data_IF_524444614487
#
_entry.id   IF_524444614487
#
_cell.length_a   1.000
_cell.length_b   1.000
_cell.length_c   1.000
_cell.angle_alpha   90.00
_cell.angle_beta   90.00
_cell.angle_gamma   90.00
#
_symmetry.space_group_name_H-M   'P 1'
#
loop_
_entity.id
_entity.type
_entity.pdbx_description
1 polymer ?
#
# COMPACT_ATOMS: atom_id res chain seq x y z
N UNK A 1 -19.90 20.79 23.62
CA UNK A 1 -19.18 20.03 22.43
C UNK A 1 -18.36 19.69 22.97
N UNK A 2 -18.14 18.41 22.97
CA UNK A 2 -16.59 17.09 23.32
C UNK A 2 -15.85 17.67 22.47
N UNK A 3 -14.37 17.83 23.16
CA UNK A 3 -13.51 18.21 22.14
C UNK A 3 -12.16 17.06 22.59
N UNK A 4 -11.20 16.86 21.78
CA UNK A 4 -10.55 16.07 21.94
C UNK A 4 -8.76 16.64 21.58
N UNK A 5 -7.66 16.03 22.25
CA UNK A 5 -6.79 16.96 22.02
C UNK A 5 -5.67 15.99 21.45
N UNK A 6 -4.91 16.11 19.92
CA UNK A 6 -3.86 15.61 20.06
C UNK A 6 -2.26 15.99 20.48
N UNK A 7 -1.29 15.58 20.81
CA UNK A 7 0.18 16.19 21.40
C UNK A 7 0.75 15.34 20.89
N UNK A 8 2.07 16.51 20.27
CA UNK A 8 3.14 15.98 19.59
C UNK A 8 4.33 17.27 20.09
N UNK A 9 5.34 16.31 19.71
CA UNK A 9 6.64 16.97 20.17
C UNK A 9 7.13 17.22 19.03
N UNK A 10 8.06 18.13 18.78
CA UNK A 10 8.67 18.37 17.03
C UNK A 10 10.30 18.48 17.73
N UNK A 11 11.22 17.98 16.80
CA UNK A 11 12.76 17.57 16.67
C UNK A 11 13.73 18.97 17.34
N UNK A 12 12.78 20.13 17.84
CA UNK A 12 13.54 20.77 18.54
C UNK A 12 13.37 20.72 20.38
N UNK A 13 12.59 19.37 20.54
CA UNK A 13 11.82 19.66 21.82
C UNK A 13 10.22 19.99 22.31
N UNK A 14 10.28 21.41 21.42
CA UNK A 14 8.74 21.13 21.55
C UNK A 14 7.83 20.85 21.81
N UNK A 15 6.81 21.30 22.95
CA UNK A 15 5.66 20.49 22.51
C UNK A 15 4.56 21.80 22.41
N UNK A 16 3.41 20.77 21.82
CA UNK A 16 2.50 21.06 21.12
C UNK A 16 1.63 20.30 21.72
N UNK A 17 0.11 21.15 21.08
CA UNK A 17 -1.67 20.66 21.31
C UNK A 17 -2.42 21.28 20.34
N UNK A 18 -3.00 19.98 19.63
CA UNK A 18 -3.85 20.91 18.09
C UNK A 18 -5.41 20.12 19.34
N UNK A 19 -6.44 21.01 19.79
CA UNK A 19 -7.48 21.11 20.37
C UNK A 19 -8.38 21.41 19.18
N UNK A 20 -9.41 19.95 18.96
CA UNK A 20 -10.44 20.08 17.77
C UNK A 20 -11.69 19.45 18.36
N UNK A 21 -12.82 20.43 17.74
CA UNK A 21 -14.80 19.33 18.15
C UNK A 21 -14.30 18.24 17.78
N UNK A 22 -14.56 16.90 18.46
CA UNK A 22 -15.24 15.56 18.32
C UNK A 22 -16.03 15.58 16.83
N UNK A 23 -16.66 16.21 16.23
CA UNK A 23 -17.12 16.26 14.84
C UNK A 23 -16.17 17.02 13.82
N UNK A 24 -15.30 17.00 14.30
CA UNK A 24 -14.13 17.19 12.68
C UNK A 24 -14.11 15.68 12.15
N UNK A 25 -13.74 16.04 10.73
CA UNK A 25 -13.78 14.99 9.46
C UNK A 25 -11.84 14.61 9.83
N UNK A 26 -11.44 15.66 9.22
CA UNK A 26 -10.24 15.79 8.85
C UNK A 26 -8.92 16.06 9.82
N UNK A 27 -7.87 15.17 10.29
CA UNK A 27 -7.07 16.11 11.22
C UNK A 27 -5.44 15.80 10.17
N UNK A 28 -4.96 17.28 9.75
CA UNK A 28 -4.06 17.43 9.05
C UNK A 28 -2.75 17.87 10.73
N UNK A 29 -1.52 17.13 10.43
CA UNK A 29 -0.40 17.12 11.29
C UNK A 29 0.74 16.94 10.62
N UNK A 30 0.72 17.52 8.92
CA UNK A 30 1.87 17.18 8.13
C UNK A 30 2.99 18.55 8.00
N UNK A 31 4.31 17.92 8.05
CA UNK A 31 4.73 19.28 8.06
C UNK A 31 5.11 20.30 9.65
N UNK A 32 5.38 19.37 9.65
CA UNK A 32 5.02 20.48 11.80
C UNK A 32 6.79 19.49 12.43
N UNK A 33 7.74 18.86 11.74
CA UNK A 33 8.88 18.33 11.83
C UNK A 33 8.34 17.34 13.58
N UNK A 34 7.25 16.70 13.52
CA UNK A 34 7.04 15.91 14.65
C UNK A 34 8.19 14.59 14.89
N UNK A 35 8.55 14.46 15.54
CA UNK A 35 8.79 13.26 16.47
C UNK A 35 8.06 11.87 16.75
N UNK A 36 7.34 12.75 18.16
CA UNK A 36 6.35 12.08 18.31
C UNK A 36 4.61 12.45 18.39
N UNK A 37 3.35 11.63 18.34
CA UNK A 37 2.69 11.95 18.17
C UNK A 37 1.62 11.02 19.11
N UNK A 38 0.98 11.67 19.68
CA UNK A 38 0.14 10.98 21.01
C UNK A 38 -1.23 11.33 20.28
N UNK A 39 -1.45 10.14 19.91
CA UNK A 39 -3.16 9.81 18.79
C UNK A 39 -3.99 9.31 20.19
N UNK A 40 -3.58 9.37 21.21
CA UNK A 40 -5.09 8.90 22.03
C UNK A 40 -6.52 8.99 22.25
N UNK A 41 -6.74 10.68 22.08
CA UNK A 41 -8.00 11.20 21.90
C UNK A 41 -8.52 11.22 20.75
N UNK A 42 -7.95 10.40 19.70
CA UNK A 42 -8.91 10.52 18.36
C UNK A 42 -9.62 9.42 18.43
N UNK A 43 -9.71 8.40 19.60
CA UNK A 43 -10.66 7.36 19.78
C UNK A 43 -12.37 8.86 20.49
N UNK A 44 -12.22 9.61 20.24
CA UNK A 44 -13.51 10.36 20.97
C UNK A 44 -14.17 10.80 19.39
N UNK A 45 -13.17 11.00 18.73
CA UNK A 45 -13.58 11.02 17.41
C UNK A 45 -13.83 10.22 16.04
N UNK A 46 -15.16 9.46 16.58
CA UNK A 46 -15.58 8.65 15.71
C UNK A 46 -16.21 9.34 13.89
N UNK A 47 -16.07 10.32 13.93
CA UNK A 47 -16.37 11.19 12.72
C UNK A 47 -15.00 11.20 11.91
N UNK A 48 -13.64 10.89 12.45
CA UNK A 48 -13.00 11.01 11.54
C UNK A 48 -12.51 10.67 10.20
N UNK A 49 -12.08 10.88 9.21
CA UNK A 49 -12.20 10.66 7.54
C UNK A 49 -10.78 10.14 7.27
N UNK A 50 -9.93 11.58 7.90
CA UNK A 50 -8.68 11.63 6.99
C UNK A 50 -7.53 11.96 7.85
N UNK A 51 -6.18 11.18 8.17
CA UNK A 51 -5.55 11.68 9.54
C UNK A 51 -4.32 11.58 7.95
N UNK A 52 -3.53 12.72 8.35
CA UNK A 52 -2.62 13.15 7.60
C UNK A 52 -1.15 13.98 9.02
N UNK A 53 0.20 12.87 8.23
CA UNK A 53 0.69 13.25 9.11
C UNK A 53 2.24 12.91 8.71
N UNK A 54 2.39 13.49 6.97
CA UNK A 54 3.09 13.60 6.19
C UNK A 54 4.50 14.33 6.68
N UNK A 55 5.58 14.41 5.87
CA UNK A 55 6.49 15.17 5.87
C UNK A 55 6.89 15.75 7.70
N UNK A 56 7.27 14.48 8.19
CA UNK A 56 7.55 14.63 10.20
C UNK A 56 9.02 13.90 9.98
N UNK A 57 9.08 13.58 11.56
CA UNK A 57 10.28 13.00 11.65
C UNK A 57 9.73 11.48 12.45
N UNK A 58 8.56 11.11 12.49
CA UNK A 58 8.19 10.03 13.38
C UNK A 58 8.63 8.61 12.89
N UNK A 59 9.31 8.05 14.09
CA UNK A 59 9.85 7.20 13.83
C UNK A 59 8.89 5.90 14.76
N UNK A 60 8.52 6.15 15.61
CA UNK A 60 7.20 4.94 15.94
C UNK A 60 5.74 5.68 15.81
N UNK A 61 4.65 4.73 15.12
CA UNK A 61 3.34 5.49 15.12
C UNK A 61 2.47 4.17 15.56
N UNK A 62 1.35 4.99 17.03
CA UNK A 62 0.62 3.57 17.77
C UNK A 62 -0.50 4.03 16.80
N UNK A 63 -1.12 3.20 15.90
CA UNK A 63 -2.32 3.25 15.13
C UNK A 63 -3.62 2.62 16.23
N UNK A 64 -3.20 1.96 17.64
CA UNK A 64 -4.52 1.69 18.75
C UNK A 64 -5.40 2.61 18.52
N UNK A 65 -5.36 3.65 18.84
CA UNK A 65 -6.71 4.73 19.02
C UNK A 65 -7.82 4.39 17.40
N UNK A 66 -7.33 4.21 16.57
CA UNK A 66 -7.82 4.11 15.28
C UNK A 66 -8.62 3.50 15.19
N UNK A 67 -8.81 2.41 15.52
CA UNK A 67 -9.65 1.10 15.95
C UNK A 67 -10.99 1.66 16.09
N UNK A 68 -11.46 2.60 17.29
CA UNK A 68 -12.69 3.45 17.29
C UNK A 68 -12.82 4.33 15.71
N UNK A 69 -11.98 4.77 15.36
CA UNK A 69 -12.09 5.74 14.01
C UNK A 69 -12.75 4.55 13.03
N UNK A 70 -14.22 4.49 13.08
CA UNK A 70 -14.81 3.68 12.11
C UNK A 70 -15.15 4.22 10.47
N UNK A 71 -15.33 5.37 10.53
CA UNK A 71 -15.40 6.00 9.46
C UNK A 71 -13.78 6.68 9.01
N UNK A 72 -12.51 6.25 8.82
CA UNK A 72 -11.71 6.55 8.47
C UNK A 72 -11.53 5.94 7.10
N UNK A 73 -11.21 7.17 6.45
CA UNK A 73 -10.92 6.40 4.95
C UNK A 73 -9.25 6.78 4.13
N UNK A 74 -8.66 7.85 4.64
CA UNK A 74 -7.29 7.95 4.48
C UNK A 74 -6.53 7.97 5.91
N UNK A 75 -5.41 6.79 5.69
CA UNK A 75 -3.94 7.19 6.75
C UNK A 75 -2.95 7.95 5.62
N UNK A 76 -2.44 8.74 6.02
CA UNK A 76 -1.29 9.02 5.44
C UNK A 76 -0.09 9.64 6.15
N UNK A 77 0.86 8.71 5.86
CA UNK A 77 1.97 8.98 7.03
C UNK A 77 3.64 8.90 6.09
N UNK A 78 3.33 9.52 4.55
CA UNK A 78 4.65 9.65 4.28
C UNK A 78 5.49 10.63 4.20
N UNK A 79 7.01 9.87 3.81
CA UNK A 79 7.91 10.62 4.14
C UNK A 79 8.59 11.16 5.27
N UNK A 80 8.36 9.93 6.45
CA UNK A 80 8.57 10.17 8.08
C UNK A 80 9.91 8.75 8.02
N UNK A 81 9.81 8.57 9.25
CA UNK A 81 11.21 7.39 9.28
C UNK A 81 10.76 6.19 10.53
N UNK A 82 9.81 6.27 9.92
CA UNK A 82 9.02 4.61 10.64
C UNK A 82 9.72 3.20 10.00
N UNK A 83 9.85 2.66 11.33
CA UNK A 83 10.99 1.32 10.60
C UNK A 83 9.95 0.18 10.68
N UNK A 84 8.86 0.54 11.88
CA UNK A 84 7.64 -0.50 11.97
C UNK A 84 6.54 0.29 12.15
N UNK A 85 5.42 -0.68 11.52
CA UNK A 85 4.01 -0.11 11.95
C UNK A 85 3.16 -1.62 11.86
N UNK A 86 2.23 -1.81 13.31
CA UNK A 86 1.11 -2.19 12.91
C UNK A 86 -0.22 -1.89 12.79
N UNK A 87 -0.42 -2.57 11.93
CA UNK A 87 -1.74 -2.51 11.14
C UNK A 87 -2.97 -2.82 11.58
N UNK A 88 -2.93 -3.69 12.91
CA UNK A 88 -3.75 -4.65 13.13
C UNK A 88 -4.85 -3.28 13.95
N UNK A 89 -5.16 -2.70 14.12
CA UNK A 89 -5.99 -1.60 14.40
C UNK A 89 -6.77 -0.93 13.41
N UNK A 90 -6.30 -0.91 11.79
CA UNK A 90 -6.76 -0.81 10.57
C UNK A 90 -8.33 -1.89 10.53
N UNK A 91 -7.77 -3.04 10.65
CA UNK A 91 -8.85 -3.75 10.97
C UNK A 91 -10.54 -3.83 11.13
N UNK A 92 -10.93 -2.48 12.22
CA UNK A 92 -11.95 -2.08 12.23
C UNK A 92 -12.41 -0.87 11.03
N UNK A 93 -11.38 -0.43 10.32
CA UNK A 93 -11.07 0.28 9.67
C UNK A 93 -11.80 0.03 8.34
N UNK A 94 -13.07 -0.51 7.87
CA UNK A 94 -13.74 -0.74 6.77
C UNK A 94 -13.80 0.21 5.94
N UNK A 95 -14.43 0.99 5.92
CA UNK A 95 -14.30 2.37 5.22
C UNK A 95 -12.93 2.55 4.93
N UNK A 96 -12.16 2.20 4.86
CA UNK A 96 -10.70 2.63 4.31
C UNK A 96 -10.08 2.55 3.15
N UNK A 97 -10.10 3.46 2.13
CA UNK A 97 -9.39 3.68 0.58
C UNK A 97 -8.41 4.45 0.33
N UNK A 98 -7.72 4.55 1.46
CA UNK A 98 -6.33 4.77 1.16
C UNK A 98 -5.33 4.41 2.30
N UNK A 99 -3.71 3.86 1.97
CA UNK A 99 -3.27 3.42 3.02
C UNK A 99 -1.33 3.95 2.31
N UNK A 100 -0.98 5.08 2.88
CA UNK A 100 -0.12 5.88 2.63
C UNK A 100 1.07 5.86 3.29
N UNK A 101 2.40 5.17 2.69
CA UNK A 101 3.55 5.00 3.70
C UNK A 101 4.60 4.79 3.33
N UNK A 102 4.56 5.20 1.73
CA UNK A 102 5.67 6.18 1.11
C UNK A 102 6.96 6.30 1.59
N UNK A 103 8.25 6.70 1.47
CA UNK A 103 9.46 7.39 1.84
C UNK A 103 9.49 7.40 3.63
N UNK A 104 9.69 6.18 3.88
CA UNK A 104 9.65 5.46 5.63
C UNK A 104 11.11 4.43 5.51
N UNK A 105 10.99 3.87 6.62
CA UNK A 105 12.37 3.02 6.48
C UNK A 105 11.54 1.32 6.84
N UNK A 106 10.56 1.15 6.50
CA UNK A 106 9.59 -0.21 6.69
C UNK A 106 10.40 -1.42 6.16
N UNK A 107 11.25 -2.28 7.06
CA UNK A 107 11.73 -3.68 6.20
C UNK A 107 10.76 -4.50 6.58
N UNK A 108 9.33 -4.43 6.92
CA UNK A 108 8.53 -5.78 6.53
C UNK A 108 7.15 -4.79 6.63
N UNK A 109 6.18 -5.29 6.47
CA UNK A 109 4.37 -4.98 6.86
C UNK A 109 3.84 -6.22 6.49
N UNK A 110 2.58 -6.48 7.55
CA UNK A 110 1.86 -7.04 7.63
C UNK A 110 0.52 -6.62 7.22
N UNK A 111 -0.07 -6.84 5.36
CA UNK A 111 -1.29 -6.54 5.19
C UNK A 111 -2.43 -7.00 5.60
N UNK A 112 -2.04 -8.06 6.69
CA UNK A 112 -3.44 -9.03 6.90
C UNK A 112 -4.27 -8.24 7.54
N UNK A 113 -4.12 -6.97 8.31
CA UNK A 113 -5.30 -6.36 9.05
C UNK A 113 -6.38 -5.67 7.96
N UNK A 114 -5.59 -5.10 6.58
CA UNK A 114 -6.10 -4.66 5.71
C UNK A 114 -7.32 -5.49 4.45
N UNK A 115 -7.12 -7.09 4.77
CA UNK A 115 -8.55 -7.99 4.06
C UNK A 115 -9.93 -7.68 4.79
N UNK A 116 -9.73 -6.37 5.57
CA UNK A 116 -11.19 -6.06 5.56
C UNK A 116 -11.45 -4.56 5.41
N UNK A 117 -10.67 -4.25 4.86
CA UNK A 117 -10.73 -2.42 4.34
C UNK A 117 -11.20 -2.99 2.99
N UNK A 118 -12.53 -3.69 2.44
CA UNK A 118 -12.70 -3.69 1.62
C UNK A 118 -12.91 -2.58 0.25
N UNK A 119 -12.99 -1.29 0.67
CA UNK A 119 -13.14 -0.19 -0.30
C UNK A 119 -11.21 0.30 -0.78
N UNK A 120 -10.54 -0.13 -0.29
CA UNK A 120 -9.24 0.42 -0.32
C UNK A 120 -8.80 0.23 -2.20
N UNK A 121 -8.64 1.16 -2.56
CA UNK A 121 -8.35 1.76 -3.64
C UNK A 121 -6.60 2.18 -3.75
N UNK A 122 -5.99 2.58 -2.69
CA UNK A 122 -4.84 2.79 -3.12
C UNK A 122 -3.56 2.09 -1.68
N UNK A 123 -2.94 1.52 -2.05
CA UNK A 123 -2.05 1.54 -1.48
C UNK A 123 -0.39 1.57 -1.89
N UNK A 124 0.07 3.23 -0.93
CA UNK A 124 1.62 3.02 -1.38
C UNK A 124 2.34 2.72 -0.37
N UNK A 125 3.28 2.25 -0.88
CA UNK A 125 4.38 1.84 0.09
C UNK A 125 5.98 1.75 -0.71
N UNK A 126 5.58 2.80 -1.49
CA UNK A 126 7.05 2.96 -1.96
C UNK A 126 8.19 3.73 -1.58
N UNK A 127 9.66 3.92 -1.65
CA UNK A 127 10.80 4.32 -1.04
C UNK A 127 10.91 3.98 0.58
N UNK A 128 11.00 2.15 0.54
CA UNK A 128 10.79 2.09 1.86
C UNK A 128 11.64 0.98 1.51
N UNK A 129 12.13 0.02 2.47
CA UNK A 129 13.33 -1.29 2.78
C UNK A 129 12.80 -2.64 2.92
N UNK A 130 11.26 -2.91 1.85
CA UNK A 130 10.89 -4.11 1.98
C UNK A 130 11.57 -5.32 1.26
N UNK A 131 12.04 -6.43 1.62
CA UNK A 131 12.74 -7.30 0.97
C UNK A 131 11.81 -7.88 0.79
N UNK A 132 10.54 -8.38 0.73
CA UNK A 132 9.41 -9.19 0.66
C UNK A 132 8.22 -8.65 1.08
N UNK A 133 7.07 -8.72 0.48
CA UNK A 133 5.62 -8.41 0.70
C UNK A 133 4.46 -9.32 0.02
N UNK A 134 3.22 -9.98 1.40
CA UNK A 134 2.78 -10.73 1.01
C UNK A 134 1.21 -10.05 0.33
N UNK A 135 0.80 -10.45 -1.02
CA UNK A 135 -0.22 -9.63 -1.48
C UNK A 135 -1.40 -10.42 -1.19
N UNK A 136 -1.49 -11.57 -0.47
CA UNK A 136 -2.52 -12.48 -0.16
C UNK A 136 -4.24 -11.88 0.57
N UNK A 137 -3.69 -11.03 1.25
CA UNK A 137 -4.49 -10.50 2.12
C UNK A 137 -5.45 -9.68 1.14
N UNK A 138 -4.52 -8.85 0.04
CA UNK A 138 -5.36 -8.25 -0.78
C UNK A 138 -6.47 -9.01 -1.73
N UNK A 139 -6.34 -10.57 -1.88
CA UNK A 139 -7.29 -11.15 -2.77
C UNK A 139 -8.92 -11.18 -3.26
N UNK A 140 -9.33 -10.20 -2.40
CA UNK A 140 -10.69 -10.01 -2.53
C UNK A 140 -10.66 -8.37 -2.69
N UNK A 141 -9.99 -7.40 -3.05
CA UNK A 141 -10.13 -6.40 -3.33
C UNK A 141 -10.25 -5.77 -4.80
N UNK A 142 -11.42 -5.83 -5.10
CA UNK A 142 -12.07 -5.49 -6.91
C UNK A 142 -11.72 -3.93 -7.22
N UNK A 143 -11.87 -3.35 -6.33
CA UNK A 143 -11.54 -1.95 -6.25
C UNK A 143 -10.71 -1.05 -6.35
N UNK A 144 -9.25 -1.85 -6.18
CA UNK A 144 -8.17 -1.92 -5.60
C UNK A 144 -7.53 -1.22 -7.18
N UNK A 145 -7.19 -0.03 -7.16
CA UNK A 145 -6.75 0.64 -8.59
C UNK A 145 -5.22 1.12 -8.15
N UNK A 146 -4.41 1.37 -6.86
CA UNK A 146 -3.15 1.69 -7.22
C UNK A 146 -2.40 1.01 -6.46
N UNK A 147 -1.43 0.34 -6.32
CA UNK A 147 -0.24 -0.67 -5.93
C UNK A 147 1.11 -0.08 -6.14
N UNK A 148 1.56 1.00 -5.22
CA UNK A 148 3.07 1.36 -5.77
C UNK A 148 4.00 0.71 -4.98
N UNK A 149 4.96 0.10 -5.30
CA UNK A 149 5.90 -0.79 -4.55
C UNK A 149 7.12 -0.34 -5.12
N UNK A 150 7.09 0.58 -5.92
CA UNK A 150 8.41 0.95 -6.45
C UNK A 150 9.76 1.52 -5.56
N UNK A 151 10.64 1.60 -5.58
CA UNK A 151 12.40 1.71 -4.75
C UNK A 151 11.79 1.30 -3.60
N UNK A 152 11.95 -0.22 -3.61
CA UNK A 152 12.52 -0.71 -2.03
C UNK A 152 13.39 -2.23 -2.46
N UNK A 153 13.58 -3.62 -2.02
CA UNK A 153 14.82 -3.69 -2.13
C UNK A 153 13.95 -5.34 -2.74
N UNK A 154 12.97 -5.21 -2.98
CA UNK A 154 11.53 -6.91 -3.58
C UNK A 154 12.31 -7.57 -4.03
N UNK A 155 12.78 -8.70 -3.71
CA UNK A 155 13.71 -9.63 -4.53
C UNK A 155 12.16 -11.05 -5.67
N UNK A 156 11.20 -10.96 -4.89
CA UNK A 156 10.41 -11.85 -5.82
C UNK A 156 8.92 -11.34 -5.23
N UNK A 157 7.56 -11.35 -5.89
CA UNK A 157 6.79 -10.79 -5.91
C UNK A 157 5.93 -12.02 -6.12
N UNK A 158 4.51 -12.43 -5.65
CA UNK A 158 3.19 -12.94 -6.24
C UNK A 158 2.40 -12.09 -6.56
N UNK A 159 1.75 -12.06 -7.58
CA UNK A 159 0.44 -10.92 -8.12
C UNK A 159 -0.69 -11.97 -8.73
N UNK A 160 -0.71 -13.31 -8.11
CA UNK A 160 -1.96 -13.66 -8.11
C UNK A 160 -2.99 -14.10 -7.33
N UNK A 161 -2.45 -12.89 -6.26
CA UNK A 161 -4.02 -12.33 -5.45
C UNK A 161 -4.65 -11.19 -5.84
N UNK A 162 -3.90 -10.16 -6.79
CA UNK A 162 -4.66 -9.24 -7.79
C UNK A 162 -5.52 -9.73 -8.37
N UNK A 163 -5.74 -10.76 -9.44
CA UNK A 163 -6.83 -11.65 -9.95
C UNK A 163 -7.89 -10.81 -9.84
N UNK A 164 -8.41 -10.39 -8.85
CA UNK A 164 -9.77 -10.21 -8.66
C UNK A 164 -10.01 -8.21 -8.92
N UNK A 165 -8.57 -7.83 -8.88
CA UNK A 165 -8.45 -6.42 -9.01
C UNK A 165 -8.39 -5.95 -10.19
N UNK A 166 -10.00 -6.18 -10.86
CA UNK A 166 -10.26 -5.62 -12.03
C UNK A 166 -10.05 -4.08 -12.27
N UNK A 167 -10.32 -3.06 -11.19
CA UNK A 167 -10.10 -1.77 -11.34
C UNK A 167 -8.45 -1.79 -11.58
N UNK A 168 -7.39 -2.21 -11.15
CA UNK A 168 -6.32 -1.90 -11.03
C UNK A 168 -5.73 -0.81 -11.90
N UNK A 169 -5.22 -0.13 -11.91
CA UNK A 169 -4.58 1.14 -13.03
C UNK A 169 -3.19 1.02 -12.83
N UNK A 170 -2.58 1.34 -11.74
CA UNK A 170 -0.93 1.42 -11.46
C UNK A 170 -0.55 0.40 -10.75
N UNK A 171 -0.14 -0.12 -11.01
CA UNK A 171 1.03 -1.16 -10.39
C UNK A 171 2.89 -0.62 -10.94
N UNK A 172 3.51 0.01 -9.71
CA UNK A 172 4.78 0.37 -9.95
C UNK A 172 5.81 -1.10 -8.96
N UNK A 173 6.55 -1.19 -9.22
CA UNK A 173 7.35 -2.35 -9.14
C UNK A 173 9.10 -2.06 -9.71
N UNK A 174 8.99 -1.03 -10.47
CA UNK A 174 10.67 -0.37 -10.59
C UNK A 174 11.42 -0.39 -9.58
N UNK A 175 13.13 0.20 -9.88
CA UNK A 175 13.72 0.11 -8.62
C UNK A 175 13.65 -1.01 -7.77
N UNK A 176 13.48 -2.21 -8.30
CA UNK A 176 13.56 -3.27 -6.80
C UNK A 176 14.85 -4.22 -6.93
N UNK A 177 14.60 -5.38 -6.65
CA UNK A 177 15.82 -6.34 -6.97
C UNK A 177 15.02 -7.92 -7.40
N UNK A 178 13.80 -7.53 -8.87
CA UNK A 178 13.15 -8.47 -8.95
C UNK A 178 13.24 -8.64 -10.28
N UNK A 179 14.37 -10.37 -10.54
CA UNK A 179 14.72 -10.70 -11.55
C UNK A 179 14.12 -10.94 -12.45
N UNK A 180 12.54 -11.61 -11.93
CA UNK A 180 11.45 -12.29 -12.83
C UNK A 180 9.90 -12.03 -12.75
N UNK A 181 9.22 -12.23 -13.57
CA UNK A 181 7.82 -11.53 -13.08
C UNK A 181 7.08 -12.72 -13.75
N UNK A 182 5.92 -13.03 -13.08
CA UNK A 182 4.79 -13.57 -13.99
C UNK A 182 3.25 -12.69 -13.86
N UNK A 183 3.16 -12.13 -15.37
CA UNK A 183 2.43 -11.01 -15.73
C UNK A 183 1.16 -11.66 -15.71
N UNK A 184 0.23 -12.73 -15.74
CA UNK A 184 -0.38 -12.90 -16.37
C UNK A 184 -2.10 -12.47 -15.72
N UNK A 185 -1.63 -12.42 -14.41
CA UNK A 185 -2.41 -11.09 -13.78
C UNK A 185 -2.99 -10.46 -14.46
N UNK A 186 -2.25 -9.40 -15.34
CA UNK A 186 -2.46 -8.11 -15.53
C UNK A 186 -3.15 -8.10 -16.81
N UNK A 187 -3.56 -9.58 -17.54
CA UNK A 187 -3.72 -9.69 -18.59
C UNK A 187 -5.43 -9.64 -18.68
N UNK A 188 -6.07 -9.10 -17.18
CA UNK A 188 -6.95 -9.11 -16.69
C UNK A 188 -7.46 -7.85 -16.24
N UNK A 189 -6.74 -7.12 -16.14
CA UNK A 189 -6.86 -5.55 -15.50
C UNK A 189 -7.12 -4.50 -16.84
N UNK A 190 -7.81 -4.65 -17.68
CA UNK A 190 -8.49 -3.88 -18.80
C UNK A 190 -8.16 -2.26 -18.26
N UNK A 191 -8.35 -1.71 -17.12
CA UNK A 191 -7.96 -0.47 -16.85
C UNK A 191 -6.72 -0.28 -16.40
N UNK A 192 -5.56 -1.02 -16.53
CA UNK A 192 -3.98 -0.86 -16.22
C UNK A 192 -3.64 0.55 -17.29
N UNK A 193 -3.59 1.24 -16.67
CA UNK A 193 -2.78 2.61 -17.26
C UNK A 193 -1.19 2.58 -17.27
N UNK A 194 -0.57 2.29 -16.10
CA UNK A 194 0.36 2.16 -16.26
C UNK A 194 1.16 0.80 -15.41
N UNK A 195 2.21 0.61 -15.72
CA UNK A 195 2.95 -0.58 -15.14
C UNK A 195 4.30 -0.40 -15.48
N UNK A 196 4.63 -0.74 -14.59
CA UNK A 196 6.38 -0.09 -14.05
C UNK A 196 7.04 -0.98 -13.72
N UNK A 197 8.18 -1.32 -14.14
CA UNK A 197 8.77 -1.96 -13.78
C UNK A 197 10.37 -2.30 -14.85
N UNK A 198 11.46 -2.47 -14.03
CA UNK A 198 12.76 -2.27 -14.49
C UNK A 198 12.97 -3.16 -15.78
N UNK A 199 13.89 -2.76 -17.03
CA UNK A 199 13.77 -2.54 -17.70
C UNK A 199 14.70 -4.54 -18.29
N UNK A 200 15.22 -4.70 -16.90
CA UNK A 200 15.97 -5.99 -17.14
C UNK A 200 15.70 -6.88 -16.67
N UNK A 201 14.20 -6.94 -16.01
CA UNK A 201 13.48 -7.89 -15.26
C UNK A 201 13.03 -8.73 -16.35
N UNK A 202 12.99 -10.27 -16.31
CA UNK A 202 12.19 -11.10 -17.05
C UNK A 202 10.85 -10.91 -17.21
N UNK A 203 10.00 -10.98 -18.12
CA UNK A 203 8.64 -10.68 -17.38
C UNK A 203 7.95 -12.18 -18.51
N UNK A 204 7.17 -12.59 -17.55
CA UNK A 204 6.68 -13.93 -18.29
C UNK A 204 5.07 -14.40 -18.24
N UNK A 205 4.24 -15.07 -19.07
CA UNK A 205 3.11 -15.18 -19.30
C UNK A 205 2.27 -16.28 -19.38
N UNK A 206 1.44 -16.96 -18.98
CA UNK A 206 0.53 -18.21 -19.88
C UNK A 206 0.48 -18.34 -20.90
N UNK A 207 0.77 -19.09 -22.25
CA UNK A 207 0.42 -19.27 -23.29
C UNK A 207 -0.33 -18.70 -24.09
N UNK A 208 -1.48 -19.49 -23.34
CA UNK A 208 -2.63 -19.05 -23.44
C UNK A 208 -3.28 -17.55 -23.94
N UNK A 209 -2.88 -16.72 -23.08
CA UNK A 209 -3.52 -15.44 -23.02
C UNK A 209 -2.72 -14.46 -24.46
N UNK A 210 -2.03 -15.22 -25.08
CA UNK A 210 -0.86 -14.93 -26.59
C UNK A 210 -2.61 -14.44 -27.77
N UNK A 211 -3.47 -15.21 -27.06
CA UNK A 211 -4.64 -15.35 -27.96
C UNK A 211 -5.85 -14.38 -27.78
N UNK A 212 -5.78 -13.61 -26.94
CA UNK A 212 -6.61 -12.63 -26.67
C UNK A 212 -6.45 -11.34 -27.06
N UNK A 213 -7.94 -11.58 -27.42
CA UNK A 213 -8.25 -10.23 -28.41
C UNK A 213 -7.92 -8.58 -28.03
N UNK A 214 -7.52 -8.57 -27.12
CA UNK A 214 -7.17 -7.25 -26.10
C UNK A 214 -6.24 -7.77 -25.38
N UNK A 215 -5.27 -6.62 -24.85
CA UNK A 215 -4.16 -6.12 -24.01
C UNK A 215 -4.26 -5.03 -23.71
N UNK A 216 -4.58 -4.85 -21.83
CA UNK A 216 -3.91 -3.69 -21.83
C UNK A 216 -2.89 -2.77 -22.46
N UNK A 217 -2.47 -1.63 -22.13
CA UNK A 217 -1.62 -1.17 -23.19
C UNK A 217 -0.38 -1.18 -22.54
N UNK A 218 0.33 -1.17 -21.22
CA UNK A 218 1.49 -1.41 -20.99
C UNK A 218 1.81 -2.96 -21.04
N UNK A 219 0.84 -3.83 -20.82
CA UNK A 219 1.09 -5.48 -21.34
C UNK A 219 1.56 -5.40 -23.04
N UNK A 220 0.95 -4.52 -24.14
CA UNK A 220 0.73 -4.54 -25.08
C UNK A 220 2.39 -3.56 -25.23
N UNK A 221 2.79 -3.02 -24.75
CA UNK A 221 4.12 -2.03 -25.04
C UNK A 221 5.15 -3.56 -24.69
N UNK A 222 5.08 -4.10 -23.63
CA UNK A 222 6.00 -5.32 -23.75
C UNK A 222 5.83 -6.51 -24.06
N UNK A 223 4.44 -6.65 -24.95
CA UNK A 223 4.37 -7.93 -25.76
C UNK A 223 5.49 -8.90 -26.34
N UNK A 224 6.51 -8.45 -27.25
CA UNK A 224 7.35 -8.95 -27.76
C UNK A 224 8.66 -9.19 -26.68
N UNK A 225 8.99 -8.68 -25.38
CA UNK A 225 9.84 -9.22 -24.26
C UNK A 225 9.18 -10.45 -23.43
N UNK A 226 7.82 -10.63 -23.72
CA UNK A 226 7.17 -11.88 -22.80
C UNK A 226 7.72 -12.98 -23.06
N UNK A 227 8.07 -14.07 -22.13
CA UNK A 227 8.33 -15.10 -22.33
C UNK A 227 7.34 -15.98 -21.92
N UNK A 228 6.89 -16.80 -23.02
CA UNK A 228 5.28 -17.56 -22.57
C UNK A 228 5.44 -18.95 -22.08
N UNK A 229 4.81 -19.39 -21.34
CA UNK A 229 5.52 -20.65 -20.56
C UNK A 229 3.93 -21.85 -20.48
N UNK A 230 3.64 -22.88 -20.75
CA UNK A 230 3.07 -23.80 -21.11
C UNK A 230 1.96 -24.50 -19.88
N UNK A 231 2.88 -24.27 -18.56
CA UNK A 231 1.58 -25.12 -17.88
C UNK A 231 1.63 -24.37 -16.79
N UNK A 232 0.67 -24.23 -16.02
CA UNK A 232 0.27 -22.97 -14.88
C UNK A 232 0.47 -23.14 -13.98
N UNK A 233 1.20 -24.75 -13.52
CA UNK A 233 1.35 -24.88 -12.38
C UNK A 233 3.32 -24.60 -12.22
N UNK A 234 3.41 -24.30 -13.62
CA UNK A 234 5.34 -23.68 -13.29
C UNK A 234 5.31 -22.45 -13.28
N UNK A 235 3.93 -21.40 -13.32
CA UNK A 235 4.11 -20.02 -13.08
C UNK A 235 4.39 -19.91 -11.26
N UNK A 236 4.07 -20.97 -10.19
CA UNK A 236 4.12 -21.14 -8.59
C UNK A 236 4.57 -22.10 -8.53
N UNK A 237 5.05 -23.46 -8.91
CA UNK A 237 5.81 -24.41 -8.68
C UNK A 237 7.58 -24.40 -9.11
N UNK A 238 8.00 -23.54 -9.89
CA UNK A 238 9.24 -23.48 -10.37
C UNK A 238 10.33 -22.65 -9.70
N UNK A 239 9.38 -22.07 -8.58
CA UNK A 239 10.03 -20.90 -7.81
C UNK A 239 10.67 -21.23 -5.86
N UNK A 240 10.44 -22.72 -5.94
CA UNK A 240 10.43 -23.43 -4.59
C UNK A 240 11.68 -24.58 -4.69
N UNK A 241 12.64 -24.43 -5.46
CA UNK A 241 13.92 -25.45 -5.26
C UNK A 241 15.18 -24.54 -5.15
N UNK A 242 15.49 -24.68 -3.78
CA UNK A 242 16.69 -24.86 -3.25
C UNK A 242 17.72 -25.28 -4.38
#
# INVERSE_FOLDING_TARGET
MTRFTVRYVASDGERYQLQKDAQYTEIDLSERNIESVNLETLGECVTLERLLLNSNQITHLDLRPLSLCKSLRILSATSNSIGEIDLQPLSACENLEALELSDNRLEDIDLGPLRYCKKLTWLYLADNLLEEIDLGPLSEHRHLQYVILSSNIIKEIDLSPLQLSTDLRYLHLNNNKIDRLDVSVLFKCSQLESFMIDPDVAITAYHKLKHQHYFPEPINERIDSIEWFHDQSQGSQAYYRV
#
